data_IF_762254815464
#
_entry.id   IF_762254815464
#
_cell.length_a   1.000
_cell.length_b   1.000
_cell.length_c   1.000
_cell.angle_alpha   90.00
_cell.angle_beta   90.00
_cell.angle_gamma   90.00
#
_symmetry.space_group_name_H-M   'P 1'
#
loop_
_entity.id
_entity.type
_entity.pdbx_description
1 polymer ?
#
# COMPACT_ATOMS: atom_id res chain seq x y z
N UNK A 1 -6.95 -21.52 -24.14
CA UNK A 1 -7.25 -21.25 -22.87
C UNK A 1 -8.27 -21.35 -21.73
N UNK A 2 -9.41 -21.19 -22.55
CA UNK A 2 -10.95 -21.80 -21.58
C UNK A 2 -11.00 -23.80 -20.96
N UNK A 3 -10.11 -24.43 -22.31
CA UNK A 3 -9.82 -26.01 -22.40
C UNK A 3 -9.10 -26.19 -21.18
N UNK A 4 -7.34 -25.02 -21.11
CA UNK A 4 -6.50 -25.11 -19.95
C UNK A 4 -7.30 -24.69 -18.74
N UNK A 5 -7.63 -24.12 -18.66
CA UNK A 5 -8.72 -23.50 -17.23
C UNK A 5 -9.27 -24.25 -17.14
N UNK A 6 -9.93 -25.27 -17.44
CA UNK A 6 -11.36 -26.55 -17.46
C UNK A 6 -12.33 -25.87 -17.37
N UNK A 7 -12.92 -24.92 -17.71
CA UNK A 7 -13.87 -24.04 -17.74
C UNK A 7 -14.61 -23.99 -19.56
N UNK A 8 -13.89 -24.42 -20.61
CA UNK A 8 -14.69 -25.13 -21.60
C UNK A 8 -16.25 -25.61 -21.93
N UNK A 9 -16.73 -24.83 -22.36
CA UNK A 9 -18.50 -25.64 -21.92
C UNK A 9 -19.33 -25.39 -23.21
N UNK A 10 -20.21 -25.17 -23.56
CA UNK A 10 -21.50 -24.96 -24.59
C UNK A 10 -22.45 -24.21 -24.06
N UNK A 11 -22.34 -22.62 -24.63
CA UNK A 11 -23.16 -21.82 -24.00
C UNK A 11 -24.44 -22.26 -24.27
N UNK A 12 -25.55 -22.43 -23.20
CA UNK A 12 -26.69 -22.75 -23.70
C UNK A 12 -28.15 -21.16 -23.29
N UNK A 13 -27.09 -21.01 -22.02
CA UNK A 13 -27.87 -19.67 -21.47
C UNK A 13 -27.03 -18.75 -21.25
N UNK A 14 -27.89 -17.49 -20.61
CA UNK A 14 -26.53 -16.05 -20.14
C UNK A 14 -26.02 -16.50 -18.90
N UNK A 15 -26.59 -17.60 -18.17
CA UNK A 15 -26.03 -17.93 -17.04
C UNK A 15 -24.54 -18.97 -16.78
N UNK A 16 -24.88 -19.82 -18.11
CA UNK A 16 -23.25 -20.05 -18.42
C UNK A 16 -22.48 -19.58 -18.91
N UNK A 17 -22.58 -18.12 -19.54
CA UNK A 17 -21.43 -17.09 -19.77
C UNK A 17 -21.13 -16.57 -18.28
N UNK A 18 -21.49 -16.54 -17.37
CA UNK A 18 -21.41 -16.21 -15.71
C UNK A 18 -20.44 -17.59 -15.57
N UNK A 19 -20.64 -18.43 -15.43
CA UNK A 19 -20.01 -19.88 -14.95
C UNK A 19 -18.55 -19.77 -15.42
N UNK A 20 -18.36 -19.21 -17.02
CA UNK A 20 -17.33 -20.19 -17.85
C UNK A 20 -16.45 -18.26 -17.17
N UNK A 21 -16.91 -17.59 -16.79
CA UNK A 21 -16.08 -16.43 -16.58
C UNK A 21 -15.69 -16.73 -14.90
N UNK A 22 -16.24 -17.03 -13.79
CA UNK A 22 -16.18 -17.45 -12.52
C UNK A 22 -15.25 -18.70 -12.73
N UNK A 23 -15.49 -19.55 -13.78
CA UNK A 23 -14.17 -20.67 -13.72
C UNK A 23 -13.23 -20.23 -13.94
N UNK A 24 -12.48 -19.27 -15.10
CA UNK A 24 -11.74 -18.79 -15.82
C UNK A 24 -11.21 -17.91 -14.88
N UNK A 25 -11.48 -16.86 -13.80
CA UNK A 25 -11.35 -15.94 -12.91
C UNK A 25 -10.43 -16.65 -12.11
N UNK A 26 -11.21 -18.10 -11.44
CA UNK A 26 -10.76 -18.85 -10.45
C UNK A 26 -9.27 -19.58 -10.87
N UNK A 27 -9.60 -20.14 -11.91
CA UNK A 27 -8.21 -20.54 -12.61
C UNK A 27 -7.41 -19.60 -12.86
N UNK A 28 -7.39 -18.72 -13.61
CA UNK A 28 -6.29 -17.51 -13.21
C UNK A 28 -5.19 -16.95 -12.50
N UNK A 29 -6.64 -16.31 -11.40
CA UNK A 29 -5.82 -16.44 -10.10
C UNK A 29 -5.63 -17.04 -9.23
N UNK A 30 -6.14 -18.30 -8.95
CA UNK A 30 -5.34 -18.98 -8.25
C UNK A 30 -5.05 -20.12 -8.28
N UNK A 31 -5.85 -21.07 -9.16
CA UNK A 31 -5.40 -22.22 -9.62
C UNK A 31 -3.88 -22.63 -10.52
N UNK A 32 -3.81 -21.66 -11.60
CA UNK A 32 -2.84 -21.43 -11.98
C UNK A 32 -1.14 -20.97 -10.85
N UNK A 33 -1.68 -20.24 -10.30
CA UNK A 33 -0.43 -19.65 -9.19
C UNK A 33 -0.38 -20.89 -7.94
N UNK A 34 -1.10 -21.83 -8.27
CA UNK A 34 -1.30 -22.16 -6.76
C UNK A 34 -0.09 -22.77 -5.63
N UNK A 35 0.82 -22.98 -6.47
CA UNK A 35 2.49 -23.56 -6.13
C UNK A 35 3.01 -22.25 -5.26
N UNK A 36 2.88 -20.85 -6.19
CA UNK A 36 3.49 -20.11 -5.54
C UNK A 36 2.84 -19.36 -4.66
N UNK A 37 1.87 -19.24 -4.23
CA UNK A 37 0.95 -19.21 -3.33
C UNK A 37 0.92 -20.42 -2.05
N UNK A 38 1.40 -21.48 -2.26
CA UNK A 38 1.76 -22.39 -1.14
C UNK A 38 2.88 -21.76 -0.61
N UNK A 39 4.15 -21.62 -1.42
CA UNK A 39 5.00 -21.46 -1.39
C UNK A 39 5.36 -20.35 -0.38
N UNK A 40 4.36 -19.06 -1.02
CA UNK A 40 4.35 -17.82 -0.02
C UNK A 40 3.57 -18.10 1.51
N UNK A 41 2.72 -19.51 1.65
CA UNK A 41 2.39 -19.46 2.88
C UNK A 41 3.38 -19.85 3.41
N UNK A 42 4.19 -21.37 3.01
CA UNK A 42 5.13 -21.92 3.57
C UNK A 42 6.35 -20.97 4.28
N UNK A 43 6.28 -19.62 3.22
CA UNK A 43 7.66 -18.74 3.49
C UNK A 43 7.15 -17.82 5.19
N UNK A 44 5.91 -17.02 4.75
CA UNK A 44 5.15 -16.67 6.01
C UNK A 44 5.05 -17.77 7.52
N UNK A 45 4.82 -19.14 7.31
CA UNK A 45 4.86 -19.85 8.09
C UNK A 45 6.01 -19.99 8.99
N UNK A 46 7.47 -19.84 8.12
CA UNK A 46 8.59 -19.91 8.94
C UNK A 46 8.60 -18.89 10.09
N UNK A 47 7.98 -17.84 10.44
CA UNK A 47 8.04 -16.75 11.35
C UNK A 47 7.13 -16.93 11.92
N UNK A 48 6.01 -18.13 12.21
CA UNK A 48 4.83 -18.15 12.25
C UNK A 48 3.89 -16.98 11.92
N UNK A 49 3.89 -16.45 11.15
CA UNK A 49 3.24 -14.94 10.74
C UNK A 49 1.59 -15.46 10.04
N UNK A 50 1.61 -16.48 9.09
CA UNK A 50 0.93 -17.28 7.79
C UNK A 50 -0.34 -18.12 9.50
N UNK A 51 -0.24 -18.15 10.52
CA UNK A 51 -0.86 -18.96 11.80
C UNK A 51 -1.36 -17.35 12.26
N UNK A 52 -0.62 -16.84 12.53
CA UNK A 52 -1.53 -15.40 13.24
C UNK A 52 -2.56 -14.40 12.24
N UNK A 53 -1.90 -14.36 10.82
CA UNK A 53 -3.03 -13.89 9.40
C UNK A 53 -4.42 -14.96 10.22
N UNK A 54 -4.23 -15.76 9.62
CA UNK A 54 -5.22 -16.64 9.91
C UNK A 54 -6.23 -16.71 11.22
N UNK A 55 -5.77 -16.34 12.33
CA UNK A 55 -6.35 -16.28 13.68
C UNK A 55 -6.71 -14.64 13.31
N UNK A 56 -6.28 -13.93 13.25
CA UNK A 56 -6.77 -12.68 13.07
C UNK A 56 -6.97 -11.48 11.90
N UNK A 57 -7.56 -12.24 10.82
CA UNK A 57 -7.21 -11.40 9.88
C UNK A 57 -7.95 -10.17 9.28
N UNK A 58 -8.90 -9.62 10.32
CA UNK A 58 -8.97 -8.49 10.00
C UNK A 58 -8.26 -6.80 10.91
N UNK A 59 -7.02 -7.76 11.75
CA UNK A 59 -5.99 -7.04 11.87
C UNK A 59 -4.56 -6.57 11.20
N UNK A 60 -4.66 -7.68 10.02
CA UNK A 60 -3.79 -8.08 8.99
C UNK A 60 -4.13 -7.19 7.67
N UNK A 61 -5.58 -7.01 7.54
CA UNK A 61 -5.80 -6.58 6.63
C UNK A 61 -5.73 -5.31 5.84
N UNK A 62 -5.58 -4.09 7.08
CA UNK A 62 -4.41 -2.96 6.02
C UNK A 62 -3.26 -2.99 5.72
N UNK A 63 -2.64 -3.82 5.99
CA UNK A 63 -1.17 -3.82 5.86
C UNK A 63 -1.03 -5.37 4.74
N UNK A 64 -1.87 -5.92 4.57
CA UNK A 64 -2.05 -7.15 3.50
C UNK A 64 -2.43 -6.37 2.45
N UNK A 65 -3.75 -5.48 2.60
CA UNK A 65 -4.37 -5.52 1.05
C UNK A 65 -4.32 -3.69 0.68
N UNK A 66 -3.45 -3.19 -0.74
CA UNK A 66 -3.53 -2.23 -1.08
C UNK A 66 -4.76 -1.49 -0.35
N UNK A 67 -4.05 -0.03 0.43
CA UNK A 67 -5.36 1.31 0.41
C UNK A 67 -4.98 1.97 -0.11
N UNK A 68 -5.74 2.40 -1.12
CA UNK A 68 -5.74 4.25 -2.13
C UNK A 68 -5.47 5.41 -0.67
N UNK A 69 -5.20 5.38 0.66
CA UNK A 69 -5.27 6.32 1.35
C UNK A 69 -3.41 7.19 0.59
N UNK A 70 -4.61 8.42 0.27
CA UNK A 70 -3.53 9.71 0.12
C UNK A 70 -2.33 10.20 1.28
N UNK A 71 -1.48 9.90 1.16
CA UNK A 71 -0.39 10.91 2.13
C UNK A 71 -1.20 12.19 2.67
N UNK A 72 -0.93 12.50 3.81
CA UNK A 72 -1.32 13.58 4.39
C UNK A 72 0.24 14.33 4.72
N UNK A 73 0.06 15.95 4.46
CA UNK A 73 1.20 16.79 4.69
C UNK A 73 1.50 16.60 6.40
N UNK A 74 0.63 16.62 7.45
CA UNK A 74 0.49 16.36 8.72
C UNK A 74 1.45 15.00 9.28
N UNK A 75 0.79 13.80 8.58
CA UNK A 75 1.27 12.50 8.41
C UNK A 75 3.12 12.50 8.26
N UNK A 76 3.29 13.03 7.03
CA UNK A 76 4.68 13.92 6.37
C UNK A 76 5.87 14.38 7.82
N UNK A 77 4.83 15.54 7.99
CA UNK A 77 5.34 15.94 8.96
C UNK A 77 6.05 15.80 10.26
N UNK A 78 4.98 14.73 10.49
CA UNK A 78 5.13 14.23 12.05
C UNK A 78 6.52 12.76 11.86
N UNK A 79 6.60 12.22 10.77
CA UNK A 79 7.56 11.53 10.17
C UNK A 79 9.19 11.97 10.55
N UNK A 80 9.44 13.35 10.23
CA UNK A 80 10.74 14.05 10.84
C UNK A 80 10.51 14.69 12.32
N UNK A 81 11.85 14.64 13.26
CA UNK A 81 12.02 15.16 14.39
C UNK A 81 13.06 16.32 14.42
N UNK A 82 13.11 16.75 13.81
CA UNK A 82 14.30 18.23 13.62
C UNK A 82 15.21 18.17 15.17
N UNK A 83 16.58 18.57 15.59
CA UNK A 83 17.18 18.32 16.26
C UNK A 83 17.10 19.92 16.12
N UNK A 84 16.56 20.56 17.60
CA UNK A 84 16.28 21.64 17.82
C UNK A 84 17.69 22.13 18.80
N UNK A 85 17.95 23.67 18.39
CA UNK A 85 18.50 24.35 19.64
C UNK A 85 18.34 24.73 20.76
N UNK A 86 18.69 24.31 22.29
CA UNK A 86 18.06 25.03 23.58
C UNK A 86 16.92 25.91 23.32
N UNK A 87 15.95 25.46 23.94
CA UNK A 87 14.94 26.71 24.50
C UNK A 87 15.24 27.90 24.47
N UNK A 88 14.69 29.23 24.49
CA UNK A 88 15.72 30.73 24.73
C UNK A 88 17.26 30.74 24.08
N UNK A 89 17.52 30.09 23.19
CA UNK A 89 18.60 30.25 22.05
C UNK A 89 18.10 31.19 20.98
N UNK A 90 19.54 32.24 20.72
CA UNK A 90 19.18 33.14 19.52
C UNK A 90 18.68 32.34 18.52
N UNK A 91 18.57 31.13 17.62
CA UNK A 91 18.69 30.18 16.86
C UNK A 91 16.97 29.60 17.00
N UNK A 92 16.50 29.76 18.37
CA UNK A 92 15.24 28.88 18.25
C UNK A 92 14.22 29.21 17.89
N UNK A 93 13.68 30.92 17.55
CA UNK A 93 13.04 31.67 17.02
C UNK A 93 12.77 31.16 15.37
N UNK A 94 13.96 31.44 14.61
CA UNK A 94 14.28 30.98 13.06
C UNK A 94 14.16 29.63 13.11
N UNK A 95 14.30 28.86 13.60
CA UNK A 95 14.55 27.17 14.30
C UNK A 95 12.53 26.93 13.62
N UNK A 96 11.59 27.49 14.47
CA UNK A 96 10.45 27.44 14.99
C UNK A 96 9.46 27.95 13.61
N UNK A 97 10.04 28.74 12.83
CA UNK A 97 9.36 29.72 12.07
C UNK A 97 9.96 29.07 10.38
N UNK A 98 11.14 28.24 10.61
CA UNK A 98 11.57 27.23 9.05
C UNK A 98 10.79 26.00 9.09
N UNK A 99 10.14 25.66 10.74
CA UNK A 99 9.26 24.39 10.19
C UNK A 99 8.13 24.86 9.88
N UNK A 100 7.66 26.16 10.76
CA UNK A 100 6.20 26.08 9.84
C UNK A 100 6.37 26.39 8.46
N UNK A 101 7.48 26.63 7.94
CA UNK A 101 7.86 26.68 6.33
C UNK A 101 7.66 25.36 6.04
N UNK A 102 8.07 24.54 6.74
CA UNK A 102 8.37 23.45 6.09
C UNK A 102 6.99 22.77 5.89
N UNK A 103 5.83 23.09 6.57
CA UNK A 103 4.47 22.75 6.92
C UNK A 103 3.62 23.19 6.13
N UNK A 104 4.17 24.22 5.72
CA UNK A 104 3.41 25.04 4.66
C UNK A 104 3.57 24.59 3.18
N UNK A 105 4.99 24.26 2.90
CA UNK A 105 5.53 23.68 1.99
C UNK A 105 5.08 22.39 1.76
N UNK A 106 4.69 21.70 2.77
CA UNK A 106 3.78 20.37 2.72
C UNK A 106 2.22 20.76 2.06
N UNK A 107 1.99 20.71 2.48
CA UNK A 107 0.51 22.12 2.12
C UNK A 107 0.34 22.29 0.59
N UNK A 108 1.28 22.94 0.27
CA UNK A 108 1.41 23.63 -0.72
C UNK A 108 1.64 22.56 -2.13
N UNK A 109 2.66 21.36 -1.75
CA UNK A 109 2.57 20.48 -2.47
C UNK A 109 1.56 19.23 -2.55
N UNK A 110 0.70 19.61 -2.10
CA UNK A 110 -0.81 18.53 -2.29
C UNK A 110 -2.06 19.79 -2.84
N UNK A 111 -1.36 20.90 -3.17
CA UNK A 111 -2.17 21.62 -4.32
C UNK A 111 -1.85 21.31 -5.50
N UNK A 112 -2.73 21.24 -6.60
CA UNK A 112 -2.54 20.91 -7.85
C UNK A 112 -1.78 21.89 -8.47
N UNK A 113 -0.90 21.23 -9.66
CA UNK A 113 -0.17 22.65 -10.31
C UNK A 113 1.51 22.52 -10.19
N UNK A 114 1.97 21.79 -9.16
CA UNK A 114 3.78 21.66 -8.97
C UNK A 114 4.31 20.30 -9.75
N UNK A 115 3.19 19.51 -10.09
CA UNK A 115 3.78 17.98 -10.44
C UNK A 115 4.59 17.69 -9.57
N UNK A 116 4.98 18.05 -8.00
CA UNK A 116 5.59 16.89 -7.00
C UNK A 116 4.16 16.42 -6.39
N UNK A 117 4.58 15.16 -5.31
CA UNK A 117 3.42 14.92 -4.92
C UNK A 117 4.13 14.68 -3.56
N UNK A 118 3.44 14.80 -2.62
CA UNK A 118 3.84 13.93 -1.01
C UNK A 118 5.37 12.72 -0.87
N UNK A 119 4.47 11.68 -1.87
CA UNK A 119 5.16 10.72 -2.13
C UNK A 119 6.88 10.56 -2.40
N UNK A 120 6.66 12.06 -3.52
CA UNK A 120 8.07 12.02 -3.97
C UNK A 120 9.08 12.89 -2.94
N UNK A 121 8.61 13.68 -1.92
CA UNK A 121 9.22 13.73 -1.05
C UNK A 121 9.15 13.11 0.15
N UNK A 122 8.64 12.02 0.79
CA UNK A 122 9.21 11.02 1.16
C UNK A 122 10.17 9.71 0.95
N UNK A 123 10.02 9.99 -0.63
CA UNK A 123 11.27 9.02 -1.37
C UNK A 123 12.06 9.47 -1.07
N UNK A 124 12.27 10.81 -1.91
CA UNK A 124 13.85 11.56 -1.25
C UNK A 124 14.23 11.78 -0.17
N UNK A 125 13.93 11.65 0.93
CA UNK A 125 14.05 12.09 2.17
C UNK A 125 14.41 10.47 2.55
N UNK A 126 13.87 9.37 2.29
CA UNK A 126 14.03 8.07 3.06
C UNK A 126 14.38 7.15 1.92
N UNK A 127 14.32 7.15 0.69
CA UNK A 127 15.06 6.32 -0.08
C UNK A 127 13.81 5.10 -0.68
N UNK A 128 12.88 5.13 -0.08
CA UNK A 128 11.66 4.42 0.01
C UNK A 128 11.33 4.46 -1.60
N UNK A 129 11.32 3.10 -2.67
CA UNK A 129 10.84 3.80 -4.03
C UNK A 129 9.41 2.84 -3.89
#
# INVERSE_FOLDING_TARGET
MLQTAGCYRCLRTLEDKEQVVDGYIQWYFTYRNHVSFQRFKDGLATLNFFNALEQHPSLFLPYMVYSAEDLKAETLEALFRPQMSPTGSSNRQEEERVLGYWLDYLIAVKEEGSGLSLQDVLMFATGLK
#
